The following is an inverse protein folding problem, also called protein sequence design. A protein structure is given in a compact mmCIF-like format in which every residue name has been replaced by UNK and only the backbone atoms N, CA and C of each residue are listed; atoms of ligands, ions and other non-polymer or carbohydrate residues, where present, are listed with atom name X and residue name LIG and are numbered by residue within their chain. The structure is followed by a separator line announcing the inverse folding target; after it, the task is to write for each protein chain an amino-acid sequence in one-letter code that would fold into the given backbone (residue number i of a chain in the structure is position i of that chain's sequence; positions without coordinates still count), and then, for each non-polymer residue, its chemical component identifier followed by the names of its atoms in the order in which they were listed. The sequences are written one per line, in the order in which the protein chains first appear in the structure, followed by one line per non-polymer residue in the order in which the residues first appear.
data_IF_041179837442
#
_entry.id   IF_041179837442
#
_cell.length_a   1.000
_cell.length_b   1.000
_cell.length_c   1.000
_cell.angle_alpha   90.00
_cell.angle_beta   90.00
_cell.angle_gamma   90.00
#
_symmetry.space_group_name_H-M   'P 1'
#
loop_
_entity.id
_entity.type
_entity.pdbx_description
1 polymer ?
#
# COMPACT_ATOMS: atom_id res chain seq x y z
N UNK A 1 -64.60 38.67 -7.15
CA UNK A 1 -63.06 37.60 -7.44
C UNK A 1 -61.90 38.15 -6.32
N UNK A 2 -61.64 36.91 -5.57
CA UNK A 2 -60.58 36.98 -4.54
C UNK A 2 -60.34 35.86 -4.12
N UNK A 3 -59.32 35.10 -4.20
CA UNK A 3 -58.83 33.75 -3.24
C UNK A 3 -57.54 33.48 -4.06
N UNK A 4 -56.56 33.47 -3.29
CA UNK A 4 -55.32 32.64 -4.04
C UNK A 4 -54.88 32.09 -2.54
N UNK A 5 -54.88 30.68 -2.34
CA UNK A 5 -54.50 29.96 -1.83
C UNK A 5 -53.55 29.41 -1.50
N UNK A 6 -52.66 29.47 -0.11
CA UNK A 6 -51.65 28.99 0.67
C UNK A 6 -51.95 27.30 0.28
N UNK A 7 -50.09 26.74 0.51
CA UNK A 7 -49.64 25.80 0.45
C UNK A 7 -49.08 24.87 -0.75
N UNK A 8 -47.84 24.59 -0.83
CA UNK A 8 -46.95 24.12 -1.60
C UNK A 8 -45.49 23.58 -0.81
N UNK A 9 -45.60 22.99 0.05
CA UNK A 9 -44.13 22.66 0.86
C UNK A 9 -43.52 22.34 -0.30
N UNK A 10 -42.22 22.74 -0.90
CA UNK A 10 -41.08 22.72 -1.22
C UNK A 10 -40.23 21.42 -0.66
N UNK A 11 -40.38 20.54 -1.11
CA UNK A 11 -39.78 19.40 -0.72
C UNK A 11 -38.01 19.73 -1.15
N UNK A 12 -37.14 19.92 -0.40
CA UNK A 12 -36.19 19.97 -0.22
C UNK A 12 -35.60 19.03 -1.51
N UNK A 13 -34.64 18.83 -2.72
CA UNK A 13 -34.10 17.64 -3.01
C UNK A 13 -33.01 17.89 -2.08
N UNK A 14 -33.27 16.42 -1.85
CA UNK A 14 -32.17 15.80 -0.83
C UNK A 14 -30.54 15.98 -1.19
N UNK A 15 -30.19 16.53 -0.25
CA UNK A 15 -28.40 17.08 0.33
C UNK A 15 -27.79 15.33 0.67
N UNK A 16 -28.19 14.48 -0.38
CA UNK A 16 -27.61 13.14 -0.49
C UNK A 16 -27.00 12.57 -2.05
N UNK A 17 -25.90 13.46 -2.24
CA UNK A 17 -25.25 13.13 -3.24
C UNK A 17 -23.71 13.75 -3.43
N UNK A 18 -22.73 13.16 -2.45
CA UNK A 18 -21.47 12.44 -2.58
C UNK A 18 -20.71 14.03 -2.68
N UNK A 19 -19.88 13.85 -1.74
CA UNK A 19 -18.18 14.68 -1.78
C UNK A 19 -17.38 13.52 -1.81
N UNK A 20 -17.28 12.35 -2.05
CA UNK A 20 -16.66 11.48 -2.41
C UNK A 20 -15.45 12.13 -3.37
N UNK A 21 -14.43 12.68 -2.82
CA UNK A 21 -13.20 13.30 -3.81
C UNK A 21 -12.59 12.32 -4.39
N UNK A 22 -11.27 12.43 -5.26
CA UNK A 22 -10.47 11.89 -5.74
C UNK A 22 -9.43 10.91 -4.59
N UNK A 23 -9.44 11.82 -3.55
CA UNK A 23 -8.63 11.46 -2.80
C UNK A 23 -9.22 10.12 -1.74
N UNK A 24 -10.71 10.45 -1.02
CA UNK A 24 -11.12 9.29 -0.11
C UNK A 24 -11.45 8.30 -1.13
N UNK A 25 -11.71 8.11 -2.36
CA UNK A 25 -11.35 6.55 -3.38
C UNK A 25 -10.25 6.06 -3.25
N UNK A 26 -9.04 6.75 -3.59
CA UNK A 26 -7.34 6.49 -3.25
C UNK A 26 -7.63 5.76 -1.83
N UNK A 27 -7.85 6.41 -1.08
CA UNK A 27 -7.65 5.96 0.67
C UNK A 27 -8.73 4.47 0.54
N UNK A 28 -9.68 4.78 0.25
CA UNK A 28 -10.91 3.50 0.20
C UNK A 28 -9.72 2.40 -0.47
N UNK A 29 -9.22 2.56 -1.90
CA UNK A 29 -8.67 1.50 -2.97
C UNK A 29 -7.45 1.03 -1.71
N UNK A 30 -6.84 1.39 -1.19
CA UNK A 30 -5.83 1.28 -0.60
C UNK A 30 -6.18 0.51 0.92
N UNK A 31 -6.92 0.89 1.73
CA UNK A 31 -7.52 0.66 2.57
C UNK A 31 -8.02 -0.85 2.13
N UNK A 32 -8.69 -1.42 1.23
CA UNK A 32 -8.87 -2.43 1.30
C UNK A 32 -7.76 -3.53 0.40
N UNK A 33 -6.44 -3.34 -0.56
CA UNK A 33 -5.60 -3.86 -0.35
C UNK A 33 -5.39 -4.37 1.10
N UNK A 34 -4.93 -3.01 2.03
CA UNK A 34 -4.48 -3.50 3.55
C UNK A 34 -5.00 -4.91 4.55
N UNK A 35 -6.37 -4.33 3.69
CA UNK A 35 -7.49 -5.60 5.11
C UNK A 35 -7.26 -7.04 4.11
N UNK A 36 -7.09 -7.03 2.44
CA UNK A 36 -6.87 -8.39 1.99
C UNK A 36 -5.74 -8.83 2.23
N UNK A 37 -4.23 -7.88 2.70
CA UNK A 37 -3.22 -8.85 3.04
C UNK A 37 -3.40 -8.73 4.04
N UNK A 38 -3.90 -8.40 5.27
CA UNK A 38 -4.02 -8.50 6.66
C UNK A 38 -5.20 -10.17 6.61
N UNK A 39 -5.92 -10.76 5.90
CA UNK A 39 -6.64 -11.55 5.84
C UNK A 39 -5.92 -12.82 5.47
N UNK A 40 -4.69 -12.52 4.53
CA UNK A 40 -4.07 -13.29 4.29
C UNK A 40 -2.97 -13.87 5.04
N UNK A 41 -2.65 -12.74 5.87
CA UNK A 41 -1.82 -13.53 7.24
C UNK A 41 -2.17 -14.06 8.68
N UNK A 42 -3.53 -13.95 8.91
CA UNK A 42 -4.53 -14.21 9.62
C UNK A 42 -4.48 -14.81 10.42
N UNK A 43 -4.02 -14.68 11.88
CA UNK A 43 -3.61 -15.82 12.70
C UNK A 43 -1.64 -16.11 13.01
N UNK A 44 -1.41 -15.41 11.97
CA UNK A 44 0.41 -15.84 11.82
C UNK A 44 1.03 -15.03 13.03
N UNK A 45 0.62 -13.96 13.72
CA UNK A 45 0.94 -13.42 14.61
C UNK A 45 1.71 -11.88 13.96
N UNK A 46 1.68 -11.63 13.12
CA UNK A 46 2.22 -10.91 12.12
C UNK A 46 1.51 -9.49 12.48
N UNK A 47 2.19 -8.07 12.67
CA UNK A 47 1.30 -6.84 12.89
C UNK A 47 0.74 -6.49 11.22
N UNK A 48 0.12 -5.76 11.16
CA UNK A 48 -0.35 -5.08 10.19
C UNK A 48 0.68 -4.21 9.52
N UNK A 49 1.63 -3.52 10.21
CA UNK A 49 2.59 -3.07 9.34
C UNK A 49 3.69 -3.72 8.95
N UNK A 50 3.88 -5.13 10.14
CA UNK A 50 4.60 -6.27 9.10
C UNK A 50 4.36 -6.75 7.71
N UNK A 51 2.78 -6.98 7.81
CA UNK A 51 2.54 -7.17 6.94
C UNK A 51 2.00 -6.56 5.25
N UNK A 52 1.98 -4.77 5.77
CA UNK A 52 2.00 -3.98 4.47
C UNK A 52 3.37 -3.60 3.98
N UNK A 53 4.46 -3.54 4.98
CA UNK A 53 5.39 -2.99 4.81
C UNK A 53 6.52 -4.28 3.88
N UNK A 54 6.26 -5.31 4.13
CA UNK A 54 6.47 -6.67 3.59
C UNK A 54 6.05 -6.43 2.38
N UNK A 55 4.88 -6.16 2.29
CA UNK A 55 4.13 -6.07 0.51
C UNK A 55 4.65 -4.92 -0.30
N UNK A 56 4.96 -4.18 0.86
CA UNK A 56 5.88 -2.65 -0.25
C UNK A 56 6.98 -3.38 -0.50
N UNK A 57 7.68 -4.03 0.45
CA UNK A 57 9.21 -4.41 -0.01
C UNK A 57 9.27 -5.55 -1.13
N UNK A 58 8.30 -6.31 -1.24
CA UNK A 58 8.03 -7.38 -2.70
C UNK A 58 7.69 -6.43 -3.42
N UNK A 59 6.75 -5.24 -3.22
CA UNK A 59 6.50 -4.43 -4.66
C UNK A 59 7.77 -3.94 -5.41
N UNK A 60 8.19 -3.45 -4.39
CA UNK A 60 9.93 -2.47 -5.02
C UNK A 60 10.52 -3.39 -5.87
N UNK A 61 11.11 -4.73 -4.95
CA UNK A 61 11.84 -5.56 -5.86
C UNK A 61 11.39 -6.08 -7.16
N UNK A 62 9.91 -6.51 -7.26
CA UNK A 62 9.72 -6.90 -8.27
C UNK A 62 9.71 -5.24 -9.41
N UNK A 63 9.68 -4.30 -9.20
CA UNK A 63 9.47 -2.80 -9.70
C UNK A 63 11.59 -3.24 -10.68
N UNK A 64 12.32 -3.26 -10.05
CA UNK A 64 13.45 -3.73 -10.30
C UNK A 64 13.83 -4.09 -11.61
N UNK A 65 12.63 -4.92 -11.65
CA UNK A 65 12.35 -6.15 -13.23
C UNK A 65 11.95 -5.39 -14.22
N UNK A 66 12.82 -4.36 -14.78
CA UNK A 66 11.95 -3.89 -16.36
C UNK A 66 11.25 -4.42 -17.00
N UNK A 67 11.90 -6.03 -17.41
CA UNK A 67 10.96 -6.77 -18.43
C UNK A 67 9.29 -7.01 -17.78
N UNK A 68 9.20 -7.41 -16.23
CA UNK A 68 7.94 -7.17 -16.32
C UNK A 68 7.60 -6.24 -15.74
N UNK A 69 7.66 -5.18 -15.43
CA UNK A 69 7.69 -3.66 -15.63
C UNK A 69 6.94 -3.11 -16.73
N UNK A 70 7.48 -3.89 -17.86
CA UNK A 70 7.13 -3.52 -19.57
C UNK A 70 5.65 -4.23 -19.48
N UNK A 71 5.91 -5.60 -19.06
CA UNK A 71 4.83 -6.23 -19.73
C UNK A 71 3.46 -5.72 -18.68
N UNK A 72 3.64 -5.39 -17.71
CA UNK A 72 2.23 -5.05 -16.38
C UNK A 72 1.75 -3.25 -17.55
N UNK A 73 2.61 -2.81 -18.14
CA UNK A 73 2.08 -1.54 -18.47
C UNK A 73 1.79 -1.93 -19.79
N UNK A 74 2.02 -2.56 -20.87
CA UNK A 74 1.32 -3.23 -22.08
C UNK A 74 0.52 -3.96 -22.61
N UNK A 75 0.05 -4.68 -21.45
CA UNK A 75 -1.20 -6.28 -21.53
C UNK A 75 -1.80 -6.05 -20.35
N UNK A 76 -3.14 -6.94 -20.71
CA UNK A 76 -4.19 -7.08 -19.48
C UNK A 76 -3.52 -7.32 -18.41
N UNK A 77 -4.22 -7.51 -17.43
CA UNK A 77 -3.83 -8.31 -16.19
C UNK A 77 -3.67 -9.52 -16.03
N UNK A 78 -4.81 -10.22 -16.43
CA UNK A 78 -4.68 -11.75 -17.34
C UNK A 78 -3.42 -12.09 -17.92
N UNK A 79 -2.92 -11.34 -19.26
CA UNK A 79 -1.92 -11.51 -19.82
C UNK A 79 -0.70 -11.48 -19.06
N UNK A 80 -0.43 -10.55 -18.38
CA UNK A 80 0.90 -10.33 -17.74
C UNK A 80 0.99 -10.92 -16.50
N UNK A 81 -0.17 -11.96 -15.66
CA UNK A 81 -0.30 -12.92 -14.84
C UNK A 81 0.23 -14.28 -15.24
N UNK A 82 0.31 -14.61 -16.84
CA UNK A 82 0.49 -15.35 -17.79
C UNK A 82 2.05 -15.26 -18.30
N UNK A 83 2.23 -14.01 -18.17
CA UNK A 83 3.92 -13.72 -18.21
C UNK A 83 4.69 -14.31 -17.47
N UNK A 84 5.74 -13.20 -17.07
CA UNK A 84 6.93 -13.62 -16.12
C UNK A 84 5.96 -12.53 -14.86
N UNK A 85 5.39 -12.22 -14.99
CA UNK A 85 4.89 -11.52 -13.16
C UNK A 85 4.89 -12.52 -11.87
N UNK A 86 4.78 -13.78 -12.37
CA UNK A 86 4.50 -14.51 -11.22
C UNK A 86 5.98 -14.94 -10.69
N UNK A 87 6.44 -15.67 -11.85
CA UNK A 87 7.89 -15.76 -11.51
C UNK A 87 8.67 -14.68 -10.92
N UNK A 88 8.39 -13.33 -11.24
CA UNK A 88 9.37 -12.25 -11.09
C UNK A 88 9.23 -11.45 -9.28
N UNK A 89 7.89 -12.17 -8.50
CA UNK A 89 6.78 -11.56 -7.75
C UNK A 89 8.16 -12.97 -6.61
N UNK A 90 7.94 -14.48 -7.10
CA UNK A 90 8.69 -15.30 -6.51
C UNK A 90 10.68 -15.10 -6.30
N UNK A 91 10.54 -14.44 -7.49
CA UNK A 91 12.36 -14.04 -7.37
C UNK A 91 12.61 -13.07 -6.39
N UNK A 92 11.00 -11.90 -6.13
CA UNK A 92 11.76 -10.76 -5.24
C UNK A 92 11.19 -11.02 -3.54
N UNK A 93 10.79 -12.22 -3.29
CA UNK A 93 10.42 -12.92 -1.89
C UNK A 93 11.89 -13.54 -1.80
N UNK A 94 12.54 -14.35 -2.14
CA UNK A 94 13.79 -14.79 -2.15
C UNK A 94 14.76 -13.62 -2.20
N UNK A 95 14.65 -12.97 -2.81
CA UNK A 95 15.66 -11.39 -2.79
C UNK A 95 15.59 -11.03 -1.59
N UNK A 96 14.70 -10.72 -1.52
CA UNK A 96 14.09 -9.78 -0.29
C UNK A 96 14.37 -10.26 0.69
N UNK A 97 14.54 -11.76 1.24
CA UNK A 97 14.41 -12.33 2.39
C UNK A 97 16.41 -12.45 2.45
N UNK A 98 16.88 -12.54 1.36
CA UNK A 98 18.44 -13.03 1.20
C UNK A 98 18.79 -11.33 1.78
N UNK A 99 18.02 -10.39 1.28
CA UNK A 99 18.77 -8.53 1.12
C UNK A 99 18.57 -8.66 3.04
N UNK A 100 17.26 -9.03 3.77
CA UNK A 100 17.35 -8.96 4.61
C UNK A 100 17.71 -9.41 5.74
N UNK A 101 18.55 -10.66 5.56
CA UNK A 101 19.46 -11.82 5.75
C UNK A 101 20.85 -10.79 6.36
N UNK A 102 21.24 -10.08 4.57
CA UNK A 102 22.56 -9.14 4.58
C UNK A 102 22.46 -7.89 5.45
N UNK A 103 21.23 -7.77 5.65
CA UNK A 103 21.14 -6.47 6.48
C UNK A 103 21.64 -6.48 7.86
N UNK A 104 20.58 -7.42 8.25
CA UNK A 104 20.46 -8.07 9.84
C UNK A 104 21.59 -7.84 10.05
N UNK A 105 22.89 -9.25 9.67
CA UNK A 105 24.02 -9.31 9.82
C UNK A 105 25.03 -8.37 10.08
N UNK A 106 24.92 -7.54 8.94
CA UNK A 106 25.85 -6.15 9.08
C UNK A 106 25.66 -5.66 10.21
N UNK A 107 24.22 -5.52 10.32
CA UNK A 107 24.21 -4.46 11.56
C UNK A 107 24.27 -4.88 12.48
N UNK A 108 24.30 -6.50 12.95
CA UNK A 108 24.53 -6.92 14.26
C UNK A 108 25.98 -7.14 14.33
N UNK A 109 26.94 -7.41 13.21
CA UNK A 109 28.42 -8.28 13.59
C UNK A 109 29.20 -7.18 13.02
N UNK A 110 28.51 -5.75 12.83
CA UNK A 110 29.95 -4.50 12.67
C UNK A 110 29.22 -2.85 13.73
N UNK A 111 29.61 -3.13 14.78
CA UNK A 111 28.87 -2.17 15.80
C UNK A 111 28.60 -0.72 15.12
N UNK A 112 29.83 0.18 14.48
CA UNK A 112 29.61 1.00 14.11
C UNK A 112 28.62 1.17 13.17
N UNK A 113 28.34 0.75 12.13
CA UNK A 113 27.03 0.19 11.61
C UNK A 113 25.93 0.53 12.43
N UNK A 114 25.73 -0.74 13.03
CA UNK A 114 24.43 -0.42 14.05
C UNK A 114 23.92 0.49 14.52
N UNK A 115 25.26 1.42 15.40
CA UNK A 115 25.46 2.75 15.80
C UNK A 115 24.60 3.93 15.09
N UNK A 116 24.74 3.93 13.74
CA UNK A 116 24.76 4.59 12.77
C UNK A 116 23.21 4.73 12.28
N UNK A 117 22.83 3.25 11.94
CA UNK A 117 21.68 2.88 11.64
C UNK A 117 20.91 3.28 12.90
N UNK A 118 20.63 3.12 14.10
CA UNK A 118 20.50 3.66 15.06
C UNK A 118 19.86 5.11 15.45
N UNK A 119 20.94 5.85 14.83
CA UNK A 119 20.89 7.34 15.19
C UNK A 119 19.92 7.20 13.87
N UNK A 120 19.80 7.12 12.74
CA UNK A 120 19.08 7.29 11.49
C UNK A 120 17.61 7.21 12.04
N UNK A 121 17.42 5.78 12.71
CA UNK A 121 16.15 4.92 13.14
C UNK A 121 15.27 6.24 13.71
N UNK A 122 16.47 6.94 14.62
CA UNK A 122 16.17 8.00 15.93
C UNK A 122 15.71 9.40 15.14
N UNK A 123 16.60 9.75 14.26
CA UNK A 123 15.96 11.25 13.17
C UNK A 123 14.55 10.59 12.78
N UNK A 124 14.58 9.82 11.88
CA UNK A 124 13.40 9.35 11.31
C UNK A 124 11.94 9.53 12.36
N UNK A 125 12.68 8.76 13.31
CA UNK A 125 11.03 8.92 14.10
C UNK A 125 10.48 10.06 14.98
N UNK A 126 12.08 11.21 15.21
CA UNK A 126 11.71 12.61 15.52
C UNK A 126 11.94 13.58 14.19
N UNK A 127 11.85 13.45 12.97
CA UNK A 127 11.62 13.98 12.18
C UNK A 127 9.68 14.12 11.78
N UNK A 128 9.40 13.55 12.43
CA UNK A 128 7.29 13.98 12.46
C UNK A 128 7.22 14.85 13.81
N UNK A 129 7.79 16.22 12.97
CA UNK A 129 7.36 17.49 13.93
C UNK A 129 7.63 18.58 13.37
N UNK A 130 7.73 18.66 11.98
CA UNK A 130 7.67 19.65 11.44
C UNK A 130 6.32 19.92 10.25
#
# INVERSE_FOLDING_TARGET
MKLAIDASEGLDPGSGLGSGTAKDKSEEFLSQIIQRLNDLFAGDGLTDDDVVNYAQTISDKVRENDRVMTQIANNTREQAMLGDFQKAVEDAILDSNEAHQKQMMRLLTMPEKGSLFANIIYEMLNAKGQ
#
